data_IF_342425877296
#
_entry.id   IF_342425877296
#
_cell.length_a   1.000
_cell.length_b   1.000
_cell.length_c   1.000
_cell.angle_alpha   90.00
_cell.angle_beta   90.00
_cell.angle_gamma   90.00
#
_symmetry.space_group_name_H-M   'P 1'
#
loop_
_entity.id
_entity.type
_entity.pdbx_description
1 polymer ?
#
# COMPACT_ATOMS: atom_id res chain seq x y z
N UNK A 1 39.20 -16.22 25.33
CA UNK A 1 37.99 -16.39 25.33
C UNK A 1 37.14 -15.45 25.01
N UNK A 2 36.76 -15.69 23.82
CA UNK A 2 35.82 -15.19 22.67
C UNK A 2 34.73 -16.05 22.62
N UNK A 3 33.40 -15.24 21.96
CA UNK A 3 31.77 -15.34 21.61
C UNK A 3 31.02 -14.70 22.57
N UNK A 4 30.15 -13.98 22.71
CA UNK A 4 29.09 -14.15 21.44
C UNK A 4 28.51 -12.52 21.78
N UNK A 5 28.63 -11.95 20.52
CA UNK A 5 27.53 -10.39 20.60
C UNK A 5 25.74 -10.99 20.76
N UNK A 6 25.83 -10.37 21.99
CA UNK A 6 24.13 -10.32 21.98
C UNK A 6 23.71 -9.38 21.87
N UNK A 7 23.41 -9.53 20.15
CA UNK A 7 22.04 -8.71 18.95
C UNK A 7 20.94 -8.58 20.18
N UNK A 8 20.78 -8.26 21.06
CA UNK A 8 19.41 -7.76 21.51
C UNK A 8 18.69 -6.39 21.30
N UNK A 9 18.25 -6.35 20.72
CA UNK A 9 17.58 -4.85 19.57
C UNK A 9 18.42 -4.54 18.78
N UNK A 10 17.42 -5.46 17.11
CA UNK A 10 16.98 -4.96 16.53
C UNK A 10 16.04 -3.51 16.94
N UNK A 11 16.64 -2.58 16.88
CA UNK A 11 16.49 -1.36 17.02
C UNK A 11 15.04 -1.35 16.21
N UNK A 12 13.93 -1.60 16.22
CA UNK A 12 12.93 -1.40 15.73
C UNK A 12 12.89 0.61 15.44
N UNK A 13 13.52 1.03 14.18
CA UNK A 13 13.90 1.76 13.61
C UNK A 13 12.38 2.21 13.61
N UNK A 14 12.05 3.86 13.86
CA UNK A 14 10.56 4.37 13.46
C UNK A 14 10.46 4.32 12.21
N UNK A 15 9.97 3.26 10.87
CA UNK A 15 9.57 4.00 9.70
C UNK A 15 9.13 5.19 10.03
N UNK A 16 10.23 5.81 9.62
CA UNK A 16 9.70 7.48 9.93
C UNK A 16 8.41 7.75 9.63
N UNK A 17 7.66 8.98 10.69
CA UNK A 17 6.48 8.96 10.71
C UNK A 17 5.48 9.66 9.94
N UNK A 18 6.60 10.28 8.52
CA UNK A 18 5.96 11.03 8.27
C UNK A 18 6.70 11.29 6.29
N UNK A 19 5.99 11.48 5.44
CA UNK A 19 6.25 11.67 3.90
C UNK A 19 5.73 12.98 3.66
N UNK A 20 7.04 13.62 3.48
CA UNK A 20 6.14 14.94 3.26
C UNK A 20 4.98 14.29 1.85
N UNK A 21 4.34 15.35 1.64
CA UNK A 21 3.46 15.41 0.55
C UNK A 21 4.38 16.55 -0.74
N UNK A 22 5.12 16.68 -0.85
CA UNK A 22 6.35 16.93 -1.78
C UNK A 22 7.29 16.14 -2.61
N UNK A 23 7.76 14.83 -1.14
CA UNK A 23 8.72 14.06 -1.46
C UNK A 23 8.22 12.72 -2.59
N UNK A 24 9.29 12.99 -3.13
CA UNK A 24 9.14 12.20 -4.76
C UNK A 24 9.35 10.95 -4.25
N UNK A 25 8.40 10.26 -4.84
CA UNK A 25 8.26 8.16 -3.91
C UNK A 25 8.65 8.07 -4.89
N UNK A 26 9.05 6.37 -4.53
CA UNK A 26 9.18 4.77 -5.47
C UNK A 26 7.94 4.39 -5.65
N UNK A 27 7.15 4.18 -4.66
CA UNK A 27 6.13 3.34 -4.63
C UNK A 27 4.90 3.88 -3.53
N UNK A 28 4.07 3.55 -3.74
CA UNK A 28 2.99 3.36 -2.99
C UNK A 28 1.87 2.25 -3.10
N UNK A 29 1.73 1.71 -2.19
CA UNK A 29 1.18 0.27 -2.04
C UNK A 29 0.17 0.34 -0.80
N UNK A 30 -1.11 -0.43 -1.05
CA UNK A 30 -2.33 -0.65 -0.29
C UNK A 30 -2.11 -1.78 -0.08
N UNK A 31 -2.45 -2.43 1.52
CA UNK A 31 -2.75 -4.00 1.82
C UNK A 31 -3.54 -3.85 2.93
N UNK A 32 -4.00 -5.31 2.73
CA UNK A 32 -4.82 -5.69 3.87
C UNK A 32 -4.08 -6.15 4.92
N UNK A 33 -4.11 -6.07 6.62
CA UNK A 33 -2.77 -6.71 7.19
C UNK A 33 -3.18 -6.77 8.97
N UNK A 34 -3.15 -8.16 9.31
CA UNK A 34 -3.73 -7.89 10.52
C UNK A 34 -3.07 -6.64 11.70
N UNK A 35 -4.11 -6.14 12.19
CA UNK A 35 -3.65 -4.91 13.32
C UNK A 35 -2.85 -5.21 14.14
N UNK A 36 -1.87 -4.66 14.90
CA UNK A 36 -1.01 -5.18 15.74
C UNK A 36 -1.72 -5.57 17.16
N UNK A 37 -2.57 -4.99 17.12
CA UNK A 37 -3.56 -5.55 18.75
C UNK A 37 -4.75 -6.37 18.62
N UNK A 38 -4.25 -7.32 17.49
CA UNK A 38 -5.17 -8.62 16.66
C UNK A 38 -6.53 -8.42 16.91
N UNK A 39 -7.05 -6.91 16.89
CA UNK A 39 -8.49 -6.63 16.49
C UNK A 39 -9.43 -6.77 15.16
N UNK A 40 -8.10 -7.48 14.57
CA UNK A 40 -8.78 -7.72 12.87
C UNK A 40 -8.02 -7.37 11.73
N UNK A 41 -8.55 -7.01 10.74
CA UNK A 41 -7.65 -6.59 9.60
C UNK A 41 -8.27 -5.28 9.54
N UNK A 42 -6.76 -4.56 9.03
CA UNK A 42 -6.76 -3.34 8.71
C UNK A 42 -6.10 -2.76 7.32
N UNK A 43 -6.13 -1.77 6.69
CA UNK A 43 -6.07 -1.78 5.46
C UNK A 43 -4.39 -0.46 6.30
N UNK A 44 -3.31 -1.00 5.14
CA UNK A 44 -2.41 0.05 5.31
C UNK A 44 -1.97 0.80 3.78
N UNK A 45 -1.40 2.40 4.14
CA UNK A 45 -0.68 2.42 3.14
C UNK A 45 0.40 2.64 3.38
N UNK A 46 1.76 2.29 2.50
CA UNK A 46 3.00 2.29 2.26
C UNK A 46 3.40 2.90 1.20
N UNK A 47 3.97 3.83 1.81
CA UNK A 47 4.97 4.90 0.77
C UNK A 47 6.12 4.34 1.06
N UNK A 48 7.20 4.67 0.01
CA UNK A 48 8.52 4.25 -0.10
C UNK A 48 9.23 5.74 -0.76
N UNK A 49 9.85 6.53 -0.03
CA UNK A 49 10.76 7.71 -0.18
C UNK A 49 12.45 7.22 -0.35
N UNK A 50 13.07 8.38 -1.32
CA UNK A 50 14.16 8.26 -0.93
C UNK A 50 14.67 9.77 0.15
N UNK A 51 15.25 9.37 1.05
CA UNK A 51 16.20 9.72 2.03
C UNK A 51 17.91 9.82 2.12
N UNK A 52 18.89 10.43 1.68
CA UNK A 52 19.80 10.08 1.63
C UNK A 52 20.73 9.02 1.28
N UNK A 53 19.94 8.78 0.14
CA UNK A 53 20.44 7.77 -1.12
C UNK A 53 19.84 6.51 -0.43
N UNK A 54 18.50 6.49 0.32
CA UNK A 54 18.04 5.25 1.64
C UNK A 54 16.51 4.80 1.19
N UNK A 55 16.26 4.19 0.52
CA UNK A 55 14.31 3.93 0.28
C UNK A 55 14.30 4.05 1.84
N UNK A 56 13.13 4.61 2.28
CA UNK A 56 12.61 4.87 3.69
C UNK A 56 11.20 4.50 3.32
N UNK A 57 10.57 3.35 4.32
CA UNK A 57 9.15 2.94 4.52
C UNK A 57 8.62 4.05 5.21
N UNK A 58 7.36 4.54 4.67
CA UNK A 58 6.02 4.77 5.69
C UNK A 58 4.82 4.26 5.71
N UNK A 59 4.67 3.33 7.12
CA UNK A 59 3.15 2.61 6.85
C UNK A 59 2.27 3.36 7.68
N UNK A 60 0.85 3.46 7.06
CA UNK A 60 0.14 4.88 8.10
C UNK A 60 -1.04 3.54 8.15
N UNK A 61 -1.62 3.25 8.96
CA UNK A 61 -3.26 2.84 9.42
C UNK A 61 -4.88 3.20 8.79
N UNK A 62 -4.80 3.05 7.67
CA UNK A 62 -6.42 3.65 7.12
C UNK A 62 -7.20 3.05 7.94
N UNK A 63 -7.39 2.26 8.70
CA UNK A 63 -8.66 1.58 9.40
C UNK A 63 -8.95 0.32 9.28
N UNK A 64 -9.89 0.00 9.61
CA UNK A 64 -10.74 -1.35 9.62
C UNK A 64 -10.63 -1.90 8.13
N UNK A 65 -10.18 -3.23 7.52
CA UNK A 65 -11.00 -3.45 6.37
C UNK A 65 -11.96 -3.46 6.35
N UNK A 66 -12.96 -3.85 6.86
CA UNK A 66 -14.31 -3.75 7.07
C UNK A 66 -14.80 -2.87 6.08
N UNK A 67 -14.38 -1.57 6.44
CA UNK A 67 -14.40 0.03 6.06
C UNK A 67 -14.34 0.28 4.16
N UNK A 68 -13.61 -0.76 3.93
CA UNK A 68 -13.38 -0.67 2.77
C UNK A 68 -13.88 -2.45 1.83
N UNK A 69 -15.54 -1.99 2.06
CA UNK A 69 -15.96 -3.28 1.32
C UNK A 69 -16.13 -2.84 0.24
N UNK A 70 -15.79 -3.55 -1.34
CA UNK A 70 -16.20 -3.49 -2.51
C UNK A 70 -14.86 -2.03 -3.05
N UNK A 71 -13.81 -1.42 -2.30
CA UNK A 71 -12.01 -1.33 -2.88
C UNK A 71 -11.44 -2.76 -3.83
N UNK A 72 -10.24 -2.24 -3.94
CA UNK A 72 -9.89 -3.36 -4.45
C UNK A 72 -9.03 -3.64 -3.55
N UNK A 73 -8.68 -5.12 -3.41
CA UNK A 73 -8.14 -5.33 -2.20
C UNK A 73 -6.50 -5.16 -1.74
N UNK A 74 -5.87 -4.57 -2.86
CA UNK A 74 -4.45 -4.32 -3.29
C UNK A 74 -4.08 -3.40 -3.96
N UNK A 75 -3.76 -2.22 -3.58
CA UNK A 75 -3.04 -1.18 -4.95
C UNK A 75 -1.54 -1.06 -4.83
N UNK A 76 -0.64 -1.00 -5.94
CA UNK A 76 0.52 -0.75 -6.22
C UNK A 76 0.78 0.29 -7.24
N UNK A 77 2.11 1.23 -6.86
CA UNK A 77 1.91 2.05 -7.76
C UNK A 77 3.05 2.57 -7.88
N UNK A 78 3.50 1.56 -9.06
CA UNK A 78 4.88 2.35 -8.87
C UNK A 78 5.34 3.79 -9.34
N UNK A 79 6.31 3.88 -9.04
CA UNK A 79 6.51 5.94 -9.54
C UNK A 79 7.75 6.20 -9.91
N UNK A 80 8.50 5.91 -9.37
CA UNK A 80 10.25 5.60 -9.99
C UNK A 80 10.40 7.27 -9.68
N UNK A 81 9.85 7.81 -8.58
CA UNK A 81 10.90 9.10 -8.35
C UNK A 81 10.07 10.00 -9.64
N UNK A 82 8.89 9.88 -10.42
CA UNK A 82 7.97 10.55 -10.90
C UNK A 82 6.66 11.53 -10.61
N UNK A 83 5.81 10.68 -9.09
CA UNK A 83 5.32 11.28 -8.95
C UNK A 83 5.61 11.94 -7.31
N UNK A 84 5.06 12.85 -6.77
CA UNK A 84 4.90 13.03 -5.45
C UNK A 84 4.29 12.47 -4.39
N UNK A 85 4.26 12.06 -3.18
CA UNK A 85 3.89 11.37 -2.15
C UNK A 85 2.24 11.97 -2.11
N UNK A 86 1.60 13.11 -2.62
CA UNK A 86 0.40 13.97 -2.53
C UNK A 86 -0.09 13.60 -3.30
N UNK A 87 0.24 13.26 -4.94
CA UNK A 87 -0.25 12.57 -5.83
C UNK A 87 -0.63 11.46 -6.23
N UNK A 88 0.62 10.47 -5.31
CA UNK A 88 -0.35 8.91 -5.35
C UNK A 88 -0.94 8.79 -4.35
N UNK A 89 -1.02 9.30 -3.51
CA UNK A 89 -2.39 9.55 -2.68
C UNK A 89 -3.51 9.49 -3.36
N UNK A 90 -3.56 10.70 -3.64
CA UNK A 90 -4.99 11.08 -4.56
C UNK A 90 -5.22 10.09 -5.74
N UNK A 91 -4.38 9.51 -6.78
CA UNK A 91 -4.21 8.60 -7.72
C UNK A 91 -4.74 7.24 -6.84
N UNK A 92 -4.05 6.95 -5.66
CA UNK A 92 -4.82 5.46 -4.53
C UNK A 92 -6.37 5.92 -4.78
N UNK A 93 -6.66 6.95 -4.58
CA UNK A 93 -7.88 7.46 -3.70
C UNK A 93 -8.74 7.22 -4.59
N UNK A 94 -8.51 7.21 -6.05
CA UNK A 94 -9.39 7.25 -7.17
C UNK A 94 -9.48 5.93 -8.00
N UNK A 95 -8.23 5.06 -7.59
CA UNK A 95 -8.16 3.53 -8.07
C UNK A 95 -8.46 2.54 -7.43
N UNK A 96 -8.97 3.45 -6.27
CA UNK A 96 -9.48 2.19 -4.67
C UNK A 96 -10.58 1.59 -4.94
N UNK A 97 -11.52 2.52 -6.23
CA UNK A 97 -13.09 2.30 -6.14
C UNK A 97 -12.85 2.25 -7.56
N UNK A 98 -12.29 1.90 -8.58
CA UNK A 98 -12.13 2.08 -9.82
C UNK A 98 -12.72 0.37 -10.02
N UNK A 99 -13.56 -0.36 -10.68
CA UNK A 99 -14.12 -1.44 -10.91
C UNK A 99 -13.69 -1.91 -12.36
N UNK A 100 -12.79 -2.81 -11.65
CA UNK A 100 -12.46 -3.68 -13.25
C UNK A 100 -13.51 -3.89 -14.14
N UNK A 101 -13.23 -3.69 -15.20
CA UNK A 101 -14.43 -3.58 -16.45
C UNK A 101 -14.61 -5.06 -16.37
N UNK A 102 -15.88 -5.88 -16.34
CA UNK A 102 -16.10 -6.96 -16.31
C UNK A 102 -16.07 -6.95 -17.58
N UNK A 103 -14.85 -7.82 -18.06
CA UNK A 103 -15.02 -8.27 -19.29
C UNK A 103 -16.14 -8.88 -20.17
N UNK A 104 -16.60 -9.64 -19.50
CA UNK A 104 -17.82 -10.76 -19.87
C UNK A 104 -18.93 -9.88 -20.02
N UNK A 105 -19.43 -8.59 -19.15
CA UNK A 105 -20.17 -7.71 -19.51
C UNK A 105 -20.07 -7.01 -20.81
N UNK A 106 -18.78 -6.44 -20.95
CA UNK A 106 -18.44 -5.36 -22.00
C UNK A 106 -18.36 -6.31 -23.14
N UNK A 107 -18.09 -7.75 -23.08
CA UNK A 107 -18.30 -8.35 -24.94
C UNK A 107 -19.46 -8.94 -24.68
N UNK A 108 -20.40 -8.55 -23.89
CA UNK A 108 -22.08 -9.27 -23.90
C UNK A 108 -22.42 -10.85 -23.51
N UNK A 109 -20.89 -11.30 -23.66
CA UNK A 109 -20.94 -12.76 -23.47
C UNK A 109 -21.76 -13.41 -22.67
N UNK A 110 -22.16 -12.75 -21.51
CA UNK A 110 -23.19 -13.41 -20.64
C UNK A 110 -24.62 -13.89 -21.28
N UNK A 111 -25.24 -13.57 -22.82
CA UNK A 111 -25.78 -14.05 -23.61
C UNK A 111 -25.42 -14.73 -24.61
N UNK A 112 -24.08 -15.63 -24.73
CA UNK A 112 -24.22 -16.43 -25.76
C UNK A 112 -24.15 -17.85 -25.15
N UNK A 113 -25.06 -18.06 -25.82
CA UNK A 113 -25.66 -19.41 -26.07
C UNK A 113 -24.72 -20.31 -27.08
N UNK A 114 -23.49 -20.91 -26.21
CA UNK A 114 -23.07 -22.54 -27.40
C UNK A 114 -24.31 -23.19 -28.29
N UNK A 115 -24.16 -22.99 -29.48
CA UNK A 115 -25.41 -24.07 -30.13
C UNK A 115 -24.23 -25.09 -30.42
#
# INVERSE_FOLDING_TARGET
>A
MGLIEDVIGTALTPVTAYAAPNEKCWAYIETQEQSPDFSGFHRYRLIYVNRDGRISEYKEDMGRATSFIGAKSTIHIPSIWEHSVEELKNLADELRWDVDIDILDWLELDSYKAV
#
